data_IF_310994337330
#
_entry.id   IF_310994337330
#
_cell.length_a   1.000
_cell.length_b   1.000
_cell.length_c   1.000
_cell.angle_alpha   90.00
_cell.angle_beta   90.00
_cell.angle_gamma   90.00
#
_symmetry.space_group_name_H-M   'P 1'
#
loop_
_entity.id
_entity.type
_entity.pdbx_description
1 polymer ?
2 non-polymer ?
3 water ?
#
# COMPACT_ATOMS: atom_id res chain seq x y z
N UNK A 2 38.50 8.19 24.52
CA UNK A 2 37.31 8.56 23.75
C UNK A 2 36.11 8.83 24.66
N UNK A 3 35.14 9.56 24.10
CA UNK A 3 33.82 9.89 24.71
C UNK A 3 32.76 9.09 24.04
N UNK A 4 31.75 8.64 24.82
CA UNK A 4 30.67 7.87 24.24
C UNK A 4 29.81 8.77 23.44
N UNK A 5 29.52 8.31 22.22
CA UNK A 5 28.76 9.10 21.28
C UNK A 5 27.76 8.14 20.60
N UNK A 6 26.58 8.68 20.26
CA UNK A 6 25.64 7.92 19.38
C UNK A 6 25.20 8.93 18.33
N UNK A 7 25.38 8.60 17.04
CA UNK A 7 25.19 9.51 15.90
C UNK A 7 24.04 9.05 15.01
N UNK A 8 23.23 10.01 14.60
CA UNK A 8 22.22 9.82 13.48
C UNK A 8 22.80 9.84 12.06
N UNK A 9 22.48 8.80 11.27
CA UNK A 9 23.10 8.62 9.94
C UNK A 9 21.99 8.36 8.94
N UNK A 10 22.24 8.67 7.66
CA UNK A 10 21.41 8.18 6.57
C UNK A 10 19.91 8.59 6.79
N UNK A 11 19.69 9.87 7.08
CA UNK A 11 18.32 10.30 7.44
C UNK A 11 17.51 10.69 6.19
N UNK A 12 16.23 10.35 6.22
CA UNK A 12 15.27 10.75 5.19
C UNK A 12 14.86 12.16 5.57
N UNK A 13 14.66 13.06 4.57
CA UNK A 13 14.15 14.40 4.85
C UNK A 13 12.70 14.54 4.28
N UNK A 14 11.78 15.05 5.11
CA UNK A 14 10.40 15.41 4.72
C UNK A 14 10.31 16.96 4.70
N UNK A 15 9.83 17.48 3.59
CA UNK A 15 9.75 18.95 3.39
C UNK A 15 8.24 19.30 3.46
N UNK A 16 7.89 20.32 4.26
CA UNK A 16 6.52 20.62 4.53
C UNK A 16 6.47 22.15 4.64
N UNK A 17 5.82 22.81 3.67
CA UNK A 17 5.81 24.25 3.63
C UNK A 17 4.45 24.73 3.19
N UNK A 18 4.09 25.97 3.55
CA UNK A 18 2.99 26.56 2.75
C UNK A 18 3.42 26.75 1.24
N UNK A 19 2.51 26.46 0.32
CA UNK A 19 2.75 26.63 -1.07
C UNK A 19 3.19 28.05 -1.31
N UNK A 20 2.56 28.97 -0.56
CA UNK A 20 2.77 30.39 -0.70
C UNK A 20 4.14 30.79 -0.24
N UNK A 21 4.94 29.92 0.37
CA UNK A 21 6.40 30.17 0.57
C UNK A 21 7.08 30.62 -0.76
N UNK A 22 6.58 30.26 -1.94
CA UNK A 22 7.21 30.74 -3.18
C UNK A 22 6.18 30.94 -4.30
N UNK A 23 6.60 31.66 -5.38
CA UNK A 23 6.30 31.33 -6.85
C UNK A 23 5.22 32.24 -6.84
N UNK A 24 4.40 32.32 -7.92
CA UNK A 24 3.29 33.26 -7.91
C UNK A 24 2.20 32.84 -6.94
N UNK A 25 1.31 33.77 -6.57
CA UNK A 25 0.17 33.45 -5.70
C UNK A 25 -0.88 32.69 -6.45
N UNK A 26 -1.44 31.66 -5.81
CA UNK A 26 -2.62 31.00 -6.30
C UNK A 26 -3.80 31.31 -5.40
N UNK A 27 -4.90 31.75 -5.99
CA UNK A 27 -6.17 31.86 -5.28
C UNK A 27 -6.77 30.50 -4.89
N UNK A 28 -6.83 30.22 -3.58
CA UNK A 28 -7.38 28.92 -3.16
C UNK A 28 -8.78 28.62 -3.72
N UNK A 29 -9.68 29.61 -3.86
CA UNK A 29 -11.04 29.34 -4.39
C UNK A 29 -10.92 28.99 -5.87
N UNK A 30 -10.17 29.77 -6.64
CA UNK A 30 -9.94 29.50 -8.06
C UNK A 30 -9.28 28.13 -8.11
N UNK A 31 -8.32 27.89 -7.23
CA UNK A 31 -7.61 26.61 -7.25
C UNK A 31 -8.58 25.45 -7.11
N UNK A 32 -9.38 25.42 -6.07
CA UNK A 32 -10.35 24.31 -5.92
C UNK A 32 -11.31 24.22 -7.12
N UNK A 33 -11.83 25.37 -7.58
CA UNK A 33 -12.90 25.33 -8.57
C UNK A 33 -12.39 24.78 -9.88
N UNK A 34 -11.19 25.20 -10.23
CA UNK A 34 -10.48 24.66 -11.40
C UNK A 34 -10.29 23.15 -11.36
N UNK A 35 -9.84 22.65 -10.19
CA UNK A 35 -9.74 21.18 -10.07
C UNK A 35 -11.03 20.46 -10.40
N UNK A 36 -12.13 21.01 -9.90
CA UNK A 36 -13.46 20.44 -10.14
C UNK A 36 -13.89 20.54 -11.57
N UNK A 37 -13.68 21.73 -12.13
CA UNK A 37 -14.11 21.97 -13.52
C UNK A 37 -13.33 20.97 -14.46
N UNK A 38 -12.04 20.80 -14.24
CA UNK A 38 -11.30 19.85 -15.04
C UNK A 38 -11.80 18.42 -14.89
N UNK A 39 -12.00 17.97 -13.64
CA UNK A 39 -12.42 16.58 -13.37
C UNK A 39 -13.78 16.30 -13.98
N UNK A 40 -14.66 17.28 -13.92
CA UNK A 40 -16.00 17.09 -14.47
C UNK A 40 -16.06 17.08 -16.01
N UNK A 41 -15.06 17.64 -16.64
CA UNK A 41 -15.09 17.62 -18.09
C UNK A 41 -14.36 16.37 -18.63
N UNK A 42 -13.77 15.57 -17.76
CA UNK A 42 -12.85 14.51 -18.14
C UNK A 42 -13.55 13.13 -18.07
N UNK A 43 -14.49 12.92 -19.00
CA UNK A 43 -15.20 11.66 -19.17
C UNK A 43 -14.21 10.51 -19.24
N UNK A 44 -13.14 10.68 -20.02
CA UNK A 44 -12.22 9.58 -20.18
C UNK A 44 -11.58 9.18 -18.88
N UNK A 45 -11.21 10.17 -18.06
CA UNK A 45 -10.58 9.80 -16.80
C UNK A 45 -11.57 9.21 -15.81
N UNK A 46 -12.78 9.73 -15.81
CA UNK A 46 -13.88 9.22 -15.02
C UNK A 46 -14.15 7.74 -15.32
N UNK A 47 -14.12 7.36 -16.58
CA UNK A 47 -14.36 5.97 -16.95
C UNK A 47 -13.18 5.09 -16.63
N UNK A 48 -11.98 5.62 -16.74
CA UNK A 48 -10.81 4.79 -16.46
C UNK A 48 -10.75 4.43 -14.95
N UNK A 49 -11.19 5.38 -14.12
CA UNK A 49 -11.18 5.24 -12.67
C UNK A 49 -12.14 4.12 -12.29
N UNK A 50 -13.35 4.20 -12.84
CA UNK A 50 -14.37 3.17 -12.63
C UNK A 50 -13.94 1.78 -13.13
N UNK A 51 -13.32 1.69 -14.31
CA UNK A 51 -12.87 0.42 -14.84
C UNK A 51 -11.71 -0.13 -14.03
N UNK A 52 -10.86 0.75 -13.51
CA UNK A 52 -9.61 0.27 -12.96
C UNK A 52 -9.75 -0.01 -11.47
N UNK A 53 -10.91 0.36 -10.93
CA UNK A 53 -11.19 0.25 -9.51
C UNK A 53 -10.34 1.27 -8.77
N UNK A 54 -10.31 2.48 -9.33
CA UNK A 54 -9.52 3.55 -8.74
C UNK A 54 -10.38 4.26 -7.74
N UNK A 55 -9.93 4.32 -6.47
CA UNK A 55 -10.68 4.96 -5.41
C UNK A 55 -11.19 6.33 -5.80
N UNK A 56 -10.38 7.30 -6.17
CA UNK A 56 -11.18 8.55 -6.36
C UNK A 56 -11.52 8.92 -7.79
N UNK A 57 -11.32 10.21 -8.08
CA UNK A 57 -10.97 10.68 -9.41
C UNK A 57 -9.46 10.95 -9.37
N UNK A 58 -8.77 10.49 -10.40
CA UNK A 58 -7.44 11.03 -10.71
C UNK A 58 -7.41 11.44 -12.18
N UNK A 59 -6.60 12.46 -12.52
CA UNK A 59 -6.49 12.91 -13.86
C UNK A 59 -5.30 12.28 -14.61
N UNK A 60 -4.55 11.40 -13.93
CA UNK A 60 -3.20 10.91 -14.26
C UNK A 60 -3.08 10.17 -15.60
N UNK A 61 -4.09 9.33 -15.86
CA UNK A 61 -4.24 8.58 -17.15
C UNK A 61 -4.83 9.38 -18.33
N UNK A 62 -5.55 10.45 -18.03
CA UNK A 62 -6.27 11.17 -19.06
C UNK A 62 -5.67 12.46 -19.55
N UNK A 63 -5.04 13.20 -18.66
CA UNK A 63 -4.56 14.57 -18.88
C UNK A 63 -3.07 14.59 -18.63
N UNK A 64 -2.23 14.69 -19.67
CA UNK A 64 -0.78 14.71 -19.42
C UNK A 64 -0.10 16.11 -19.50
N UNK A 65 -0.88 17.15 -19.74
CA UNK A 65 -0.27 18.41 -20.11
C UNK A 65 -0.91 19.58 -19.35
N UNK A 66 -1.41 19.27 -18.15
CA UNK A 66 -2.04 20.31 -17.31
C UNK A 66 -1.35 21.66 -17.37
N UNK A 67 -0.02 21.76 -17.10
CA UNK A 67 0.51 23.16 -17.10
C UNK A 67 0.50 23.92 -18.50
N UNK A 68 0.45 23.16 -19.61
CA UNK A 68 0.35 23.67 -20.97
C UNK A 68 -1.04 24.19 -21.19
N UNK A 69 -2.00 23.58 -20.51
CA UNK A 69 -3.40 23.87 -20.86
C UNK A 69 -4.05 24.88 -19.93
N UNK A 70 -3.47 25.04 -18.74
CA UNK A 70 -4.15 25.86 -17.70
C UNK A 70 -3.17 26.79 -17.00
N UNK A 71 -3.27 28.12 -17.27
CA UNK A 71 -2.36 29.04 -16.58
C UNK A 71 -2.25 28.78 -15.07
N UNK A 72 -3.35 28.47 -14.39
CA UNK A 72 -3.23 28.21 -12.97
C UNK A 72 -2.30 27.04 -12.67
N UNK A 73 -2.23 26.04 -13.54
CA UNK A 73 -1.32 24.93 -13.35
C UNK A 73 0.13 25.27 -13.72
N UNK A 74 0.37 26.12 -14.72
CA UNK A 74 1.71 26.67 -14.99
C UNK A 74 2.20 27.55 -13.81
N UNK A 75 1.28 28.35 -13.24
CA UNK A 75 1.54 29.11 -12.03
C UNK A 75 1.95 28.19 -10.86
N UNK A 76 1.18 27.12 -10.68
CA UNK A 76 1.51 26.21 -9.66
C UNK A 76 2.90 25.59 -9.82
N UNK A 77 3.23 25.20 -11.06
CA UNK A 77 4.50 24.54 -11.33
C UNK A 77 5.71 25.52 -11.13
N UNK A 78 5.50 26.80 -11.46
CA UNK A 78 6.47 27.84 -11.16
C UNK A 78 6.71 27.95 -9.57
N UNK A 79 5.67 27.85 -8.73
CA UNK A 79 5.94 27.73 -7.29
C UNK A 79 6.64 26.42 -7.02
N UNK A 80 6.09 25.32 -7.53
CA UNK A 80 6.67 24.02 -7.16
C UNK A 80 8.14 23.87 -7.54
N UNK A 81 8.51 24.39 -8.71
CA UNK A 81 9.85 24.48 -9.15
C UNK A 81 10.76 25.02 -8.11
N UNK A 82 10.34 26.08 -7.42
CA UNK A 82 11.22 26.73 -6.40
C UNK A 82 11.27 25.95 -5.06
N UNK A 83 10.19 25.31 -4.74
CA UNK A 83 10.03 24.50 -3.51
C UNK A 83 11.00 23.31 -3.70
N UNK A 84 10.98 22.70 -4.88
CA UNK A 84 11.87 21.54 -5.26
C UNK A 84 13.34 21.94 -5.33
N UNK A 85 13.64 23.09 -5.89
CA UNK A 85 14.98 23.65 -5.75
C UNK A 85 15.45 23.80 -4.28
N UNK A 86 14.67 24.45 -3.41
CA UNK A 86 15.08 24.59 -1.97
C UNK A 86 15.32 23.19 -1.39
N UNK A 87 14.50 22.24 -1.82
CA UNK A 87 14.56 20.91 -1.20
C UNK A 87 15.73 20.18 -1.75
N UNK A 88 16.01 20.29 -3.05
CA UNK A 88 17.18 19.58 -3.62
C UNK A 88 18.47 20.07 -2.97
N UNK A 89 18.46 21.35 -2.63
CA UNK A 89 19.50 22.01 -1.86
C UNK A 89 19.66 21.46 -0.48
N UNK A 90 18.55 21.34 0.26
CA UNK A 90 18.59 20.71 1.58
C UNK A 90 19.17 19.28 1.40
N UNK A 91 18.67 18.55 0.39
CA UNK A 91 19.09 17.13 0.25
C UNK A 91 20.54 16.99 -0.24
N UNK A 92 21.18 18.09 -0.60
CA UNK A 92 22.56 18.16 -1.07
C UNK A 92 22.79 17.46 -2.41
N UNK A 93 21.77 17.41 -3.29
CA UNK A 93 21.96 16.83 -4.60
C UNK A 93 23.02 17.57 -5.38
N UNK A 94 23.83 16.77 -6.11
CA UNK A 94 24.78 17.34 -7.07
C UNK A 94 24.08 17.29 -8.40
N UNK A 95 23.59 18.44 -8.84
CA UNK A 95 22.71 18.52 -10.01
C UNK A 95 23.42 18.88 -11.31
N UNK A 96 24.73 19.17 -11.23
CA UNK A 96 25.48 19.82 -12.34
C UNK A 96 24.75 21.10 -12.75
N UNK A 97 24.59 21.30 -14.05
CA UNK A 97 23.85 22.50 -14.52
C UNK A 97 22.38 22.27 -14.78
N UNK A 98 21.80 21.28 -14.08
CA UNK A 98 20.58 20.66 -14.50
C UNK A 98 19.54 20.57 -13.34
N UNK A 99 18.69 21.61 -13.20
CA UNK A 99 17.64 21.61 -12.18
C UNK A 99 16.67 20.42 -12.33
N UNK A 100 15.94 20.11 -11.25
CA UNK A 100 14.92 19.11 -11.35
C UNK A 100 13.75 19.73 -12.13
N UNK A 101 13.13 18.96 -13.01
CA UNK A 101 12.00 19.48 -13.77
C UNK A 101 10.76 18.62 -13.66
N UNK A 102 9.61 19.26 -13.83
CA UNK A 102 8.32 18.62 -13.63
C UNK A 102 8.19 17.43 -14.61
N UNK A 103 7.93 16.21 -14.16
CA UNK A 103 7.72 15.08 -15.07
C UNK A 103 6.23 14.79 -15.25
N UNK A 104 5.44 14.79 -14.18
CA UNK A 104 4.01 14.44 -14.26
C UNK A 104 3.26 15.26 -13.22
N UNK A 105 1.97 15.53 -13.44
CA UNK A 105 1.27 16.33 -12.44
C UNK A 105 -0.18 15.99 -12.58
N UNK A 106 -0.89 15.79 -11.44
CA UNK A 106 -2.25 15.36 -11.63
C UNK A 106 -3.13 15.72 -10.45
N UNK A 107 -4.43 15.73 -10.70
CA UNK A 107 -5.43 16.00 -9.72
C UNK A 107 -5.95 14.75 -9.11
N UNK A 108 -6.22 14.80 -7.79
CA UNK A 108 -6.98 13.76 -7.13
C UNK A 108 -8.15 14.38 -6.45
N UNK A 109 -9.29 13.72 -6.54
CA UNK A 109 -10.44 14.15 -5.76
C UNK A 109 -10.90 12.86 -5.02
N UNK A 110 -10.68 12.84 -3.69
CA UNK A 110 -10.95 11.62 -2.87
C UNK A 110 -12.25 11.79 -2.13
N UNK A 111 -13.31 11.08 -2.54
CA UNK A 111 -14.59 11.30 -1.84
C UNK A 111 -14.55 10.57 -0.47
N UNK A 112 -15.60 10.68 0.31
CA UNK A 112 -15.70 9.98 1.60
C UNK A 112 -15.51 8.51 1.36
N UNK A 113 -14.79 7.86 2.24
CA UNK A 113 -14.61 6.44 2.06
C UNK A 113 -13.45 6.09 1.17
N UNK A 114 -12.89 7.08 0.45
CA UNK A 114 -11.70 6.82 -0.37
C UNK A 114 -10.36 6.63 0.38
N UNK A 115 -9.52 5.72 -0.15
CA UNK A 115 -8.17 5.47 0.45
C UNK A 115 -7.19 5.24 -0.69
N UNK A 116 -5.88 5.54 -0.52
CA UNK A 116 -4.86 5.09 -1.52
C UNK A 116 -3.81 4.28 -0.83
N UNK A 117 -3.67 3.02 -1.27
CA UNK A 117 -2.74 2.03 -0.66
C UNK A 117 -1.28 2.47 -0.76
N UNK A 118 -0.43 1.93 0.09
CA UNK A 118 1.03 2.25 0.07
C UNK A 118 1.67 2.03 -1.33
N UNK A 119 2.55 2.94 -1.73
CA UNK A 119 3.23 2.81 -3.03
C UNK A 119 4.38 3.78 -3.00
N UNK A 120 5.24 3.67 -4.01
CA UNK A 120 6.30 4.64 -4.38
C UNK A 120 6.00 5.14 -5.81
N UNK A 121 6.81 6.06 -6.31
CA UNK A 121 6.70 6.60 -7.68
C UNK A 121 7.93 6.22 -8.43
N UNK A 122 7.89 5.07 -9.16
CA UNK A 122 9.02 4.47 -9.85
C UNK A 122 9.66 5.45 -10.81
N UNK A 123 10.98 5.43 -10.89
CA UNK A 123 11.67 6.23 -11.90
C UNK A 123 11.57 7.79 -11.81
N UNK A 124 11.22 8.35 -10.64
CA UNK A 124 11.27 9.81 -10.36
C UNK A 124 12.32 10.09 -9.30
N UNK A 125 12.65 11.38 -9.10
CA UNK A 125 13.57 11.89 -8.08
C UNK A 125 12.90 12.52 -6.85
N UNK A 126 12.02 13.53 -7.06
CA UNK A 126 11.24 14.14 -5.98
C UNK A 126 9.80 13.94 -6.28
N UNK A 127 9.02 13.57 -5.28
CA UNK A 127 7.55 13.51 -5.48
C UNK A 127 6.90 14.43 -4.44
N UNK A 128 5.60 14.82 -4.62
CA UNK A 128 5.01 15.67 -3.60
C UNK A 128 3.54 15.87 -3.87
N UNK A 129 2.88 16.55 -2.94
CA UNK A 129 1.46 16.78 -3.07
C UNK A 129 1.22 18.17 -2.50
N UNK A 130 0.36 19.02 -3.13
CA UNK A 130 -0.20 20.19 -2.43
C UNK A 130 -1.69 19.95 -2.21
N UNK A 131 -2.29 20.65 -1.23
CA UNK A 131 -3.62 20.28 -0.71
C UNK A 131 -4.49 21.41 -1.12
N UNK A 132 -5.58 21.06 -1.77
CA UNK A 132 -6.42 22.04 -2.42
C UNK A 132 -7.73 22.24 -1.60
N UNK A 133 -8.27 21.15 -1.04
CA UNK A 133 -9.43 21.20 -0.15
C UNK A 133 -9.33 20.07 0.88
N UNK A 134 -9.28 20.40 2.17
CA UNK A 134 -9.22 19.43 3.30
C UNK A 134 -10.30 19.99 4.19
N UNK A 135 -11.46 19.29 4.41
CA UNK A 135 -12.17 18.32 5.30
C UNK A 135 -12.21 18.19 6.86
N UNK A 136 -11.24 18.51 7.71
CA UNK A 136 -10.04 19.29 7.57
C UNK A 136 -9.38 18.63 8.81
N UNK A 137 -10.07 17.62 9.35
CA UNK A 137 -9.42 16.40 9.88
C UNK A 137 -9.52 15.41 8.69
N UNK A 138 -8.55 14.49 8.50
CA UNK A 138 -7.58 14.05 9.53
C UNK A 138 -6.12 14.04 9.01
N UNK A 139 -5.41 12.91 9.21
CA UNK A 139 -4.10 12.71 8.56
C UNK A 139 -4.36 12.41 7.12
N UNK A 140 -3.62 13.08 6.25
CA UNK A 140 -3.78 12.85 4.85
C UNK A 140 -2.60 12.05 4.21
N UNK A 141 -1.53 11.77 4.97
CA UNK A 141 -0.33 11.12 4.39
C UNK A 141 0.36 10.37 5.51
N UNK A 142 0.82 9.17 5.23
CA UNK A 142 1.57 8.35 6.16
C UNK A 142 2.74 7.87 5.36
N UNK A 143 3.92 8.11 5.90
CA UNK A 143 5.21 7.71 5.28
C UNK A 143 5.76 6.55 6.05
N UNK A 144 6.26 5.54 5.31
CA UNK A 144 6.78 4.35 5.95
C UNK A 144 8.32 4.36 5.92
N UNK A 145 8.99 3.97 7.02
CA UNK A 145 10.45 3.72 7.04
C UNK A 145 10.88 2.77 5.85
N UNK A 146 11.79 3.27 4.99
CA UNK A 146 12.33 2.61 3.81
C UNK A 146 13.07 1.37 4.30
N UNK A 147 13.49 1.39 5.57
CA UNK A 147 14.21 0.25 6.12
C UNK A 147 13.25 -0.77 6.73
N UNK A 148 11.96 -0.53 6.69
CA UNK A 148 11.02 -1.46 7.37
C UNK A 148 11.27 -2.88 7.00
N UNK A 149 11.33 -3.18 5.70
CA UNK A 149 11.50 -4.63 5.36
C UNK A 149 12.91 -5.19 5.72
N UNK A 150 13.86 -4.32 6.07
CA UNK A 150 15.18 -4.82 6.55
C UNK A 150 15.13 -5.09 8.04
N UNK A 151 14.06 -4.64 8.67
CA UNK A 151 13.85 -4.78 10.12
C UNK A 151 13.04 -5.97 10.60
N UNK A 152 13.05 -7.09 9.87
CA UNK A 152 12.17 -8.23 10.23
C UNK A 152 12.54 -8.90 11.55
N UNK A 153 13.82 -8.88 11.92
CA UNK A 153 14.33 -9.69 13.06
C UNK A 153 14.35 -8.74 14.27
N UNK A 154 14.18 -7.42 14.01
CA UNK A 154 14.37 -6.38 15.07
C UNK A 154 13.13 -6.18 15.90
N UNK A 155 13.30 -5.92 17.23
CA UNK A 155 12.12 -5.55 18.02
C UNK A 155 11.38 -4.35 17.41
N UNK A 156 10.08 -4.30 17.62
CA UNK A 156 9.32 -3.11 17.27
C UNK A 156 9.82 -2.00 18.16
N UNK A 157 9.63 -0.80 17.68
CA UNK A 157 10.11 0.35 18.42
C UNK A 157 9.01 1.06 19.16
N UNK A 158 9.32 1.56 20.35
CA UNK A 158 8.40 2.44 21.14
C UNK A 158 8.03 3.65 20.30
N UNK A 159 6.80 4.13 20.46
CA UNK A 159 6.28 5.25 19.69
C UNK A 159 6.61 6.46 20.54
N UNK A 160 7.90 6.79 20.66
CA UNK A 160 8.41 7.80 21.62
C UNK A 160 8.48 9.17 20.97
N UNK A 161 9.13 10.11 21.65
CA UNK A 161 9.07 11.51 21.22
C UNK A 161 10.26 11.98 20.33
N UNK A 162 11.16 11.07 19.99
CA UNK A 162 12.21 11.35 19.05
C UNK A 162 11.69 10.85 17.73
N UNK A 163 11.11 11.75 16.99
CA UNK A 163 10.49 11.48 15.70
C UNK A 163 11.45 10.81 14.69
N UNK A 164 12.76 11.05 14.83
CA UNK A 164 13.65 10.43 13.86
C UNK A 164 13.82 8.94 14.09
N UNK A 165 13.38 8.42 15.23
CA UNK A 165 13.43 7.00 15.40
C UNK A 165 12.15 6.25 15.11
N UNK A 166 11.12 6.94 14.65
CA UNK A 166 9.81 6.31 14.53
C UNK A 166 9.71 5.65 13.21
N UNK A 167 8.87 4.61 13.12
CA UNK A 167 8.81 3.70 11.92
C UNK A 167 7.87 4.20 10.81
N UNK A 168 6.85 4.96 11.25
CA UNK A 168 5.89 5.61 10.37
C UNK A 168 5.84 7.01 10.84
N UNK A 169 5.69 7.88 9.88
CA UNK A 169 5.39 9.25 10.16
C UNK A 169 4.02 9.66 9.47
N UNK A 170 3.05 10.14 10.26
CA UNK A 170 1.74 10.64 9.79
C UNK A 170 1.79 12.10 9.61
N UNK A 171 1.11 12.60 8.58
CA UNK A 171 1.25 14.03 8.31
C UNK A 171 -0.14 14.60 8.24
N UNK A 172 -0.39 15.70 8.93
CA UNK A 172 -1.69 16.26 8.86
C UNK A 172 -1.61 17.71 8.33
N UNK A 173 -1.60 17.86 7.00
CA UNK A 173 -1.45 19.16 6.32
C UNK A 173 -2.72 19.97 6.44
N UNK A 174 -2.65 21.27 6.09
CA UNK A 174 -3.82 22.13 6.02
C UNK A 174 -3.95 22.45 4.53
N UNK A 175 -5.11 22.92 4.05
CA UNK A 175 -5.16 23.55 2.73
C UNK A 175 -4.05 24.55 2.58
N UNK A 176 -3.54 24.61 1.36
CA UNK A 176 -2.42 25.45 1.01
C UNK A 176 -1.04 24.88 1.26
N UNK A 177 -0.89 23.72 1.94
CA UNK A 177 0.43 23.24 2.27
C UNK A 177 0.89 22.44 1.10
N UNK A 178 2.21 22.39 0.94
CA UNK A 178 2.86 21.48 0.00
C UNK A 178 3.78 20.53 0.82
N UNK A 179 3.69 19.24 0.53
CA UNK A 179 4.67 18.23 0.98
C UNK A 179 5.58 17.70 -0.18
N UNK A 180 6.87 17.49 0.10
CA UNK A 180 7.78 16.86 -0.88
C UNK A 180 8.58 15.73 -0.21
N UNK A 181 9.00 14.72 -1.00
CA UNK A 181 9.86 13.64 -0.46
C UNK A 181 10.61 13.01 -1.61
N UNK A 182 11.63 12.18 -1.33
CA UNK A 182 12.29 11.49 -2.38
C UNK A 182 11.40 10.33 -2.89
N UNK A 183 11.29 10.15 -4.24
CA UNK A 183 10.28 9.31 -4.83
C UNK A 183 10.32 7.85 -4.45
N UNK A 184 11.47 7.39 -3.90
CA UNK A 184 11.55 5.97 -3.48
C UNK A 184 10.87 5.71 -2.13
N UNK A 185 10.36 6.79 -1.49
CA UNK A 185 9.80 6.66 -0.17
C UNK A 185 8.32 6.20 -0.28
N UNK A 186 8.04 5.11 0.43
CA UNK A 186 6.70 4.52 0.47
C UNK A 186 5.73 5.37 1.30
N UNK A 187 4.50 5.54 0.80
CA UNK A 187 3.56 6.48 1.41
C UNK A 187 2.13 6.03 1.05
N UNK A 188 1.18 6.35 1.94
CA UNK A 188 -0.14 5.80 1.82
C UNK A 188 -1.00 6.98 2.08
N UNK A 189 -2.19 6.93 1.55
CA UNK A 189 -3.13 7.98 1.89
C UNK A 189 -4.32 7.39 2.67
N UNK A 190 -4.41 7.71 3.97
CA UNK A 190 -5.51 7.28 4.82
C UNK A 190 -6.92 7.66 4.29
N UNK A 191 -7.90 6.82 4.60
CA UNK A 191 -9.31 7.02 4.16
C UNK A 191 -9.83 8.41 4.47
N UNK A 192 -10.48 9.03 3.51
CA UNK A 192 -11.19 10.27 3.77
C UNK A 192 -12.40 9.96 4.65
N UNK A 193 -12.36 10.36 5.91
CA UNK A 193 -13.47 10.07 6.82
C UNK A 193 -14.53 11.16 6.79
N UNK A 194 -14.17 12.34 6.26
CA UNK A 194 -15.16 13.45 6.10
C UNK A 194 -16.19 13.18 5.01
N UNK A 195 -17.34 13.88 5.00
CA UNK A 195 -18.21 13.77 3.83
C UNK A 195 -17.80 14.62 2.60
N UNK A 196 -17.10 15.73 2.83
CA UNK A 196 -16.62 16.57 1.70
C UNK A 196 -15.40 15.93 1.03
N UNK A 197 -15.19 16.19 -0.26
CA UNK A 197 -14.05 15.64 -0.96
C UNK A 197 -12.76 16.23 -0.38
N UNK A 198 -11.72 15.43 -0.42
CA UNK A 198 -10.34 15.91 -0.19
C UNK A 198 -9.68 16.06 -1.59
N UNK A 199 -9.34 17.28 -1.98
CA UNK A 199 -8.79 17.56 -3.29
C UNK A 199 -7.32 17.83 -3.13
N UNK A 200 -6.47 17.12 -3.87
CA UNK A 200 -5.05 17.49 -3.84
C UNK A 200 -4.45 17.43 -5.23
N UNK A 201 -3.24 17.93 -5.37
CA UNK A 201 -2.50 17.84 -6.68
C UNK A 201 -1.15 17.20 -6.41
N UNK A 202 -0.89 16.07 -7.05
CA UNK A 202 0.42 15.39 -6.82
C UNK A 202 1.31 15.46 -8.06
N UNK A 203 2.63 15.23 -7.94
CA UNK A 203 3.53 15.52 -9.00
C UNK A 203 4.85 14.80 -8.79
N UNK A 204 5.58 14.54 -9.87
CA UNK A 204 6.91 13.91 -9.83
C UNK A 204 7.87 14.84 -10.54
N UNK A 205 9.07 15.01 -9.97
CA UNK A 205 10.12 15.75 -10.61
C UNK A 205 11.26 14.75 -10.94
N UNK A 206 11.83 14.85 -12.14
CA UNK A 206 12.96 14.02 -12.63
C UNK A 206 14.10 14.93 -12.84
N UNK A 207 15.24 14.32 -13.16
CA UNK A 207 16.54 15.00 -13.19
C UNK A 207 16.91 15.17 -14.64
N UNK B 2 23.46 -19.48 -31.78
CA UNK B 2 23.94 -18.66 -30.62
C UNK B 2 23.94 -19.45 -29.30
N UNK B 3 25.01 -19.29 -28.52
CA UNK B 3 25.20 -19.99 -27.22
C UNK B 3 24.83 -19.10 -26.03
N UNK B 4 24.09 -18.01 -26.33
CA UNK B 4 23.67 -17.04 -25.34
C UNK B 4 22.65 -17.72 -24.40
N UNK B 5 22.82 -17.56 -23.09
CA UNK B 5 21.93 -18.10 -22.08
C UNK B 5 21.53 -16.96 -21.19
N UNK B 6 20.25 -16.91 -20.80
CA UNK B 6 19.80 -15.98 -19.76
C UNK B 6 19.22 -16.83 -18.63
N UNK B 7 19.82 -16.78 -17.46
CA UNK B 7 19.46 -17.65 -16.34
C UNK B 7 18.55 -16.85 -15.41
N UNK B 8 17.60 -17.50 -14.73
CA UNK B 8 16.81 -16.90 -13.65
C UNK B 8 17.40 -17.21 -12.26
N UNK B 9 17.57 -16.19 -11.43
CA UNK B 9 18.10 -16.41 -10.06
C UNK B 9 17.20 -15.74 -8.98
N UNK B 10 17.33 -16.14 -7.71
CA UNK B 10 16.82 -15.36 -6.58
C UNK B 10 15.34 -15.12 -6.74
N UNK B 11 14.65 -16.19 -7.12
CA UNK B 11 13.24 -16.09 -7.38
C UNK B 11 12.48 -16.27 -6.06
N UNK B 12 11.43 -15.47 -5.97
CA UNK B 12 10.50 -15.51 -4.88
C UNK B 12 9.53 -16.70 -5.14
N UNK B 13 9.29 -17.53 -4.12
CA UNK B 13 8.39 -18.65 -4.30
C UNK B 13 7.06 -18.35 -3.72
N UNK B 14 6.05 -18.74 -4.47
CA UNK B 14 4.70 -18.63 -4.00
C UNK B 14 4.07 -20.01 -4.04
N UNK B 15 3.66 -20.46 -2.87
CA UNK B 15 2.96 -21.73 -2.68
C UNK B 15 1.43 -21.63 -2.90
N UNK B 16 0.85 -22.61 -3.63
CA UNK B 16 -0.59 -22.58 -3.97
C UNK B 16 -1.10 -24.01 -3.86
N UNK B 17 -2.05 -24.32 -2.97
CA UNK B 17 -2.57 -25.72 -2.92
C UNK B 17 -4.03 -25.73 -2.59
N UNK B 18 -4.75 -26.83 -2.90
CA UNK B 18 -6.05 -26.94 -2.22
C UNK B 18 -5.86 -27.02 -0.68
N UNK B 19 -6.59 -26.22 0.12
CA UNK B 19 -6.57 -26.43 1.57
C UNK B 19 -6.74 -27.88 1.98
N UNK B 20 -7.63 -28.62 1.31
CA UNK B 20 -8.03 -30.00 1.72
C UNK B 20 -6.91 -31.04 1.62
N UNK B 21 -5.82 -30.69 0.98
CA UNK B 21 -4.71 -31.63 0.91
C UNK B 21 -4.02 -31.98 2.21
N UNK B 22 -4.31 -31.19 3.25
CA UNK B 22 -3.85 -31.40 4.63
C UNK B 22 -4.95 -31.15 5.65
N UNK B 23 -4.84 -31.91 6.74
CA UNK B 23 -5.47 -31.59 8.01
C UNK B 23 -6.83 -32.20 8.00
N UNK B 24 -7.58 -31.97 9.06
CA UNK B 24 -8.90 -32.56 9.22
C UNK B 24 -9.80 -32.08 8.07
N UNK B 25 -10.84 -32.81 7.75
CA UNK B 25 -11.81 -32.32 6.78
C UNK B 25 -12.44 -31.00 7.27
N UNK B 26 -12.53 -30.06 6.35
CA UNK B 26 -13.16 -28.79 6.62
C UNK B 26 -14.21 -28.47 5.54
N UNK B 27 -15.48 -28.37 5.91
CA UNK B 27 -16.53 -28.08 4.91
C UNK B 27 -16.59 -26.59 4.55
N UNK B 28 -16.42 -26.25 3.24
CA UNK B 28 -16.37 -24.86 2.75
C UNK B 28 -17.67 -24.07 2.98
N UNK B 29 -18.81 -24.76 2.95
CA UNK B 29 -20.09 -24.10 3.24
C UNK B 29 -20.17 -23.76 4.72
N UNK B 30 -19.79 -24.69 5.55
CA UNK B 30 -19.75 -24.40 6.95
C UNK B 30 -18.70 -23.27 7.18
N UNK B 31 -17.50 -23.42 6.60
CA UNK B 31 -16.44 -22.44 6.72
C UNK B 31 -16.93 -21.02 6.39
N UNK B 32 -17.61 -20.87 5.25
CA UNK B 32 -18.17 -19.51 4.89
C UNK B 32 -19.13 -19.01 5.96
N UNK B 33 -20.15 -19.84 6.25
CA UNK B 33 -21.14 -19.59 7.28
C UNK B 33 -20.51 -19.13 8.58
N UNK B 34 -19.49 -19.85 9.05
CA UNK B 34 -18.74 -19.48 10.27
C UNK B 34 -18.08 -18.09 10.24
N UNK B 35 -17.27 -17.83 9.22
CA UNK B 35 -16.64 -16.50 9.10
C UNK B 35 -17.69 -15.37 9.17
N UNK B 36 -18.82 -15.53 8.44
CA UNK B 36 -19.90 -14.50 8.46
C UNK B 36 -20.40 -14.33 9.84
N UNK B 37 -20.58 -15.46 10.51
CA UNK B 37 -21.21 -15.50 11.84
C UNK B 37 -20.36 -14.83 12.92
N UNK B 38 -19.09 -15.19 12.98
CA UNK B 38 -18.15 -14.58 13.91
C UNK B 38 -17.98 -13.08 13.62
N UNK B 39 -17.96 -12.72 12.34
CA UNK B 39 -17.79 -11.29 11.96
C UNK B 39 -18.98 -10.46 12.33
N UNK B 40 -20.20 -10.98 12.12
CA UNK B 40 -21.43 -10.37 12.64
C UNK B 40 -21.42 -10.07 14.16
N UNK B 41 -20.99 -11.02 14.99
CA UNK B 41 -20.99 -10.79 16.45
C UNK B 41 -19.92 -9.78 16.87
N UNK B 42 -18.95 -9.49 15.98
CA UNK B 42 -17.74 -8.82 16.44
C UNK B 42 -17.88 -7.30 16.33
N UNK B 43 -18.69 -6.72 17.23
CA UNK B 43 -18.90 -5.26 17.22
C UNK B 43 -17.63 -4.45 17.42
N UNK B 44 -16.80 -4.90 18.35
CA UNK B 44 -15.47 -4.39 18.55
C UNK B 44 -14.71 -4.25 17.23
N UNK B 45 -14.63 -5.38 16.51
CA UNK B 45 -13.94 -5.41 15.23
C UNK B 45 -14.56 -4.44 14.26
N UNK B 46 -15.89 -4.52 14.13
CA UNK B 46 -16.65 -3.65 13.22
C UNK B 46 -16.36 -2.15 13.48
N UNK B 47 -16.23 -1.83 14.77
CA UNK B 47 -16.06 -0.47 15.27
C UNK B 47 -14.63 0.04 15.11
N UNK B 48 -13.65 -0.76 15.51
CA UNK B 48 -12.25 -0.47 15.19
C UNK B 48 -12.06 -0.19 13.69
N UNK B 49 -12.67 -1.03 12.85
CA UNK B 49 -12.64 -0.85 11.42
C UNK B 49 -13.12 0.53 10.99
N UNK B 50 -14.31 0.90 11.47
CA UNK B 50 -14.91 2.19 11.14
C UNK B 50 -13.97 3.32 11.58
N UNK B 51 -13.78 3.41 12.89
CA UNK B 51 -12.75 4.26 13.52
C UNK B 51 -11.41 4.32 12.77
N UNK B 52 -10.80 3.17 12.43
CA UNK B 52 -9.46 3.22 11.82
C UNK B 52 -9.41 3.42 10.29
N UNK B 53 -10.53 3.79 9.66
CA UNK B 53 -10.62 3.85 8.20
C UNK B 53 -10.14 2.58 7.44
N UNK B 54 -10.55 1.40 7.91
CA UNK B 54 -10.16 0.15 7.29
C UNK B 54 -11.34 -0.29 6.40
N UNK B 55 -11.11 -0.58 5.10
CA UNK B 55 -12.29 -1.03 4.29
C UNK B 55 -12.85 -2.47 4.67
N UNK B 56 -14.18 -2.67 4.64
CA UNK B 56 -14.83 -3.90 5.22
C UNK B 56 -14.23 -3.99 6.60
N UNK B 57 -13.61 -5.11 7.00
CA UNK B 57 -14.01 -6.07 8.05
C UNK B 57 -12.81 -6.99 8.25
N UNK B 58 -12.10 -6.76 9.34
CA UNK B 58 -11.07 -7.70 9.78
C UNK B 58 -11.31 -8.01 11.27
N UNK B 59 -10.90 -9.21 11.70
CA UNK B 59 -11.03 -9.60 13.12
C UNK B 59 -9.69 -9.34 13.82
N UNK B 60 -8.70 -8.84 13.06
CA UNK B 60 -7.34 -8.84 13.54
C UNK B 60 -7.13 -8.02 14.81
N UNK B 61 -7.77 -6.84 14.91
CA UNK B 61 -7.70 -6.05 16.14
C UNK B 61 -8.54 -6.57 17.33
N UNK B 62 -9.60 -7.33 17.07
CA UNK B 62 -10.61 -7.60 18.10
C UNK B 62 -10.56 -9.00 18.69
N UNK B 63 -10.18 -9.97 17.90
CA UNK B 63 -10.22 -11.32 18.42
C UNK B 63 -8.93 -12.11 18.21
N UNK B 64 -8.49 -12.74 19.29
CA UNK B 64 -7.09 -13.19 19.30
C UNK B 64 -6.91 -14.70 19.50
N UNK B 65 -7.98 -15.44 19.78
CA UNK B 65 -7.75 -16.88 19.77
C UNK B 65 -8.86 -17.72 19.15
N UNK B 66 -9.13 -17.36 17.89
CA UNK B 66 -10.03 -18.10 17.01
C UNK B 66 -9.80 -19.64 17.03
N UNK B 67 -8.52 -20.09 16.95
CA UNK B 67 -8.37 -21.56 16.95
C UNK B 67 -8.85 -22.20 18.27
N UNK B 68 -8.57 -21.57 19.40
CA UNK B 68 -8.97 -22.17 20.69
C UNK B 68 -10.50 -22.10 20.93
N UNK B 69 -11.11 -21.01 20.54
CA UNK B 69 -12.55 -20.83 20.66
C UNK B 69 -13.47 -21.58 19.67
N UNK B 70 -13.05 -21.71 18.41
CA UNK B 70 -13.92 -22.25 17.38
C UNK B 70 -13.28 -23.46 16.78
N UNK B 71 -13.83 -24.66 17.09
CA UNK B 71 -13.31 -25.93 16.61
C UNK B 71 -12.91 -25.97 15.14
N UNK B 72 -13.70 -25.37 14.28
CA UNK B 72 -13.39 -25.29 12.85
C UNK B 72 -12.12 -24.47 12.58
N UNK B 73 -11.85 -23.45 13.40
CA UNK B 73 -10.51 -22.81 13.30
C UNK B 73 -9.30 -23.63 13.82
N UNK B 74 -9.48 -24.42 14.89
CA UNK B 74 -8.48 -25.45 15.31
C UNK B 74 -8.21 -26.51 14.18
N UNK B 75 -9.26 -26.95 13.48
CA UNK B 75 -9.06 -27.86 12.35
C UNK B 75 -8.32 -27.11 11.23
N UNK B 76 -8.83 -25.96 10.76
CA UNK B 76 -8.04 -25.12 9.83
C UNK B 76 -6.55 -25.04 10.20
N UNK B 77 -6.20 -24.82 11.47
CA UNK B 77 -4.86 -24.55 11.83
C UNK B 77 -4.05 -25.81 11.71
N UNK B 78 -4.64 -26.96 12.04
CA UNK B 78 -3.96 -28.27 11.83
C UNK B 78 -3.55 -28.46 10.40
N UNK B 79 -4.49 -28.21 9.51
CA UNK B 79 -4.19 -28.08 8.06
C UNK B 79 -3.08 -27.08 7.71
N UNK B 80 -3.22 -25.82 8.13
CA UNK B 80 -2.14 -24.78 7.82
C UNK B 80 -0.74 -25.23 8.25
N UNK B 81 -0.59 -25.74 9.46
CA UNK B 81 0.70 -26.26 9.95
C UNK B 81 1.44 -27.11 8.91
N UNK B 82 0.67 -27.99 8.29
CA UNK B 82 1.16 -29.01 7.38
C UNK B 82 1.45 -28.41 6.02
N UNK B 83 0.62 -27.49 5.58
CA UNK B 83 0.88 -26.71 4.39
C UNK B 83 2.20 -25.90 4.59
N UNK B 84 2.30 -25.18 5.71
CA UNK B 84 3.49 -24.41 6.07
C UNK B 84 4.72 -25.29 6.13
N UNK B 85 4.60 -26.49 6.68
CA UNK B 85 5.73 -27.36 6.83
C UNK B 85 6.22 -27.79 5.46
N UNK B 86 5.28 -28.17 4.56
CA UNK B 86 5.63 -28.49 3.20
C UNK B 86 6.31 -27.30 2.49
N UNK B 87 5.83 -26.07 2.74
CA UNK B 87 6.48 -24.88 2.17
C UNK B 87 7.89 -24.64 2.70
N UNK B 88 8.05 -24.67 4.04
CA UNK B 88 9.39 -24.63 4.64
C UNK B 88 10.35 -25.67 4.04
N UNK B 89 9.83 -26.87 3.80
CA UNK B 89 10.56 -27.95 3.12
C UNK B 89 10.98 -27.53 1.73
N UNK B 90 10.05 -27.01 0.95
CA UNK B 90 10.43 -26.43 -0.31
C UNK B 90 11.53 -25.33 -0.24
N UNK B 91 11.54 -24.54 0.82
CA UNK B 91 12.38 -23.33 0.89
C UNK B 91 13.92 -23.33 1.22
N UNK B 92 14.63 -24.37 1.60
CA UNK B 92 14.39 -25.44 2.51
C UNK B 92 15.26 -24.85 3.68
N UNK B 93 14.54 -24.30 4.61
CA UNK B 93 15.03 -23.67 5.80
C UNK B 93 15.64 -24.70 6.72
N UNK B 94 16.68 -24.31 7.44
CA UNK B 94 17.21 -25.16 8.50
C UNK B 94 16.37 -24.97 9.77
N UNK B 95 15.51 -25.91 10.10
CA UNK B 95 14.54 -25.67 11.16
C UNK B 95 14.89 -26.30 12.50
N UNK B 96 16.02 -27.02 12.57
CA UNK B 96 16.37 -27.93 13.71
C UNK B 96 15.37 -29.08 13.75
N UNK B 97 14.80 -29.35 14.92
CA UNK B 97 13.53 -30.04 15.02
C UNK B 97 12.47 -29.06 15.49
N UNK B 98 12.53 -27.83 14.98
CA UNK B 98 11.64 -26.78 15.46
C UNK B 98 10.72 -26.23 14.36
N UNK B 99 9.52 -26.82 14.24
CA UNK B 99 8.52 -26.43 13.26
C UNK B 99 7.97 -25.02 13.51
N UNK B 100 7.74 -24.27 12.43
CA UNK B 100 7.14 -22.95 12.52
C UNK B 100 5.74 -23.11 13.01
N UNK B 101 5.36 -22.18 13.87
CA UNK B 101 4.07 -22.23 14.49
C UNK B 101 3.24 -21.00 14.21
N UNK B 102 1.93 -21.19 14.21
CA UNK B 102 1.00 -20.07 14.06
C UNK B 102 1.24 -18.95 15.05
N UNK B 103 1.24 -17.70 14.57
CA UNK B 103 1.41 -16.55 15.42
C UNK B 103 0.11 -15.73 15.41
N UNK B 104 -0.47 -15.46 14.25
CA UNK B 104 -1.78 -14.81 14.22
C UNK B 104 -2.58 -15.33 13.08
N UNK B 105 -3.88 -15.25 13.25
CA UNK B 105 -4.85 -15.62 12.24
C UNK B 105 -6.12 -14.76 12.41
N UNK B 106 -6.75 -14.34 11.30
CA UNK B 106 -7.86 -13.36 11.32
C UNK B 106 -8.76 -13.54 10.09
N UNK B 107 -10.02 -13.11 10.22
CA UNK B 107 -10.97 -13.18 9.15
C UNK B 107 -11.05 -11.80 8.44
N UNK B 108 -11.07 -11.85 7.09
CA UNK B 108 -11.34 -10.62 6.31
C UNK B 108 -12.59 -10.72 5.50
N UNK B 109 -13.43 -9.71 5.56
CA UNK B 109 -14.58 -9.73 4.67
C UNK B 109 -14.64 -8.42 3.92
N UNK B 110 -14.33 -8.48 2.63
CA UNK B 110 -14.16 -7.29 1.78
C UNK B 110 -15.42 -7.05 0.89
N UNK B 111 -16.27 -6.06 1.23
CA UNK B 111 -17.52 -5.95 0.46
C UNK B 111 -17.29 -5.36 -0.97
N UNK B 112 -18.31 -5.36 -1.85
CA UNK B 112 -18.19 -4.53 -3.05
C UNK B 112 -17.50 -3.18 -2.76
N UNK B 113 -16.55 -2.80 -3.60
CA UNK B 113 -15.88 -1.53 -3.40
C UNK B 113 -14.74 -1.49 -2.37
N UNK B 114 -14.61 -2.56 -1.56
CA UNK B 114 -13.53 -2.66 -0.56
C UNK B 114 -12.17 -2.86 -1.22
N UNK B 115 -11.15 -2.18 -0.73
CA UNK B 115 -9.76 -2.47 -1.14
C UNK B 115 -8.95 -2.79 0.13
N UNK B 116 -7.86 -3.55 -0.01
CA UNK B 116 -6.87 -3.68 1.07
C UNK B 116 -5.47 -3.32 0.58
N UNK B 117 -4.97 -2.22 1.12
CA UNK B 117 -3.71 -1.59 0.70
C UNK B 117 -2.44 -2.41 0.89
N UNK B 118 -1.49 -2.12 0.02
CA UNK B 118 -0.18 -2.71 -0.01
C UNK B 118 0.49 -2.77 1.35
N UNK B 119 1.14 -3.90 1.64
CA UNK B 119 1.74 -4.10 2.97
C UNK B 119 2.52 -5.42 3.09
N UNK B 120 3.32 -5.50 4.15
CA UNK B 120 4.08 -6.70 4.46
C UNK B 120 3.59 -7.07 5.83
N UNK B 121 4.06 -8.21 6.33
CA UNK B 121 3.68 -8.72 7.63
C UNK B 121 4.89 -8.69 8.54
N UNK B 122 5.12 -7.56 9.16
CA UNK B 122 6.44 -7.40 9.87
C UNK B 122 6.78 -8.51 10.88
N UNK B 123 8.02 -8.97 10.91
CA UNK B 123 8.52 -9.93 11.94
C UNK B 123 8.04 -11.43 11.89
N UNK B 124 7.34 -11.81 10.82
CA UNK B 124 6.84 -13.17 10.61
C UNK B 124 7.81 -13.86 9.67
N UNK B 125 7.75 -15.21 9.62
CA UNK B 125 8.49 -16.01 8.62
C UNK B 125 7.66 -16.36 7.37
N UNK B 126 6.49 -17.02 7.52
CA UNK B 126 5.65 -17.38 6.38
C UNK B 126 4.32 -16.70 6.62
N UNK B 127 3.73 -16.10 5.57
CA UNK B 127 2.42 -15.50 5.75
C UNK B 127 1.55 -16.17 4.65
N UNK B 128 0.25 -16.07 4.77
CA UNK B 128 -0.60 -16.72 3.76
C UNK B 128 -2.06 -16.40 3.96
N UNK B 129 -2.83 -16.84 2.99
CA UNK B 129 -4.27 -16.59 3.00
C UNK B 129 -4.99 -17.88 2.48
N UNK B 130 -6.19 -18.12 3.02
CA UNK B 130 -7.12 -19.19 2.55
C UNK B 130 -8.45 -18.60 2.09
N UNK B 131 -8.99 -19.14 1.01
CA UNK B 131 -10.06 -18.41 0.37
C UNK B 131 -11.36 -19.09 0.69
N UNK B 132 -12.32 -18.26 1.14
CA UNK B 132 -13.50 -18.74 1.81
C UNK B 132 -14.81 -18.60 0.95
N UNK B 133 -15.03 -17.39 0.44
CA UNK B 133 -16.03 -17.10 -0.57
C UNK B 133 -15.40 -16.13 -1.54
N UNK B 134 -15.43 -16.53 -2.82
CA UNK B 134 -14.81 -15.75 -3.90
C UNK B 134 -15.87 -15.56 -5.01
N UNK B 135 -16.70 -14.51 -4.90
CA UNK B 135 -17.64 -14.20 -6.03
C UNK B 135 -16.77 -14.27 -7.33
N UNK B 136 -17.21 -14.83 -8.47
CA UNK B 136 -18.11 -14.17 -9.38
C UNK B 136 -17.12 -13.02 -9.80
N UNK B 137 -15.89 -13.40 -10.18
CA UNK B 137 -14.65 -12.58 -9.93
C UNK B 137 -14.93 -11.10 -9.77
N UNK B 138 -14.84 -10.43 -8.59
CA UNK B 138 -13.91 -10.51 -7.40
C UNK B 138 -12.39 -10.37 -7.58
N UNK B 139 -11.77 -9.73 -6.58
CA UNK B 139 -10.35 -9.34 -6.65
C UNK B 139 -9.30 -10.42 -6.38
N UNK B 140 -8.32 -10.50 -7.27
CA UNK B 140 -7.06 -11.20 -7.03
C UNK B 140 -6.27 -10.69 -5.79
N UNK B 141 -5.47 -11.54 -5.20
CA UNK B 141 -4.31 -11.12 -4.43
C UNK B 141 -3.28 -10.61 -5.41
N UNK B 142 -2.67 -9.46 -5.15
CA UNK B 142 -1.69 -8.97 -6.13
C UNK B 142 -0.32 -8.81 -5.41
N UNK B 143 0.69 -9.47 -5.93
CA UNK B 143 2.00 -9.46 -5.33
C UNK B 143 2.92 -8.46 -5.99
N UNK B 144 3.78 -7.81 -5.19
CA UNK B 144 4.66 -6.77 -5.72
C UNK B 144 6.17 -7.25 -5.58
N UNK B 145 6.95 -6.96 -6.60
CA UNK B 145 8.33 -7.37 -6.72
C UNK B 145 9.13 -6.79 -5.55
N UNK B 146 9.74 -7.64 -4.71
CA UNK B 146 10.58 -7.07 -3.62
C UNK B 146 11.64 -6.09 -4.13
N UNK B 147 11.96 -6.20 -5.42
CA UNK B 147 13.03 -5.43 -6.01
C UNK B 147 12.56 -4.09 -6.53
N UNK B 148 11.26 -3.82 -6.52
CA UNK B 148 10.74 -2.60 -7.14
C UNK B 148 11.51 -1.33 -6.74
N UNK B 149 11.72 -1.09 -5.41
CA UNK B 149 12.45 0.13 -5.13
C UNK B 149 13.92 0.15 -5.55
N UNK B 150 14.48 -0.99 -6.00
CA UNK B 150 15.87 -1.03 -6.54
C UNK B 150 15.89 -0.68 -7.97
N UNK B 151 14.71 -0.60 -8.57
CA UNK B 151 14.60 -0.47 -9.99
C UNK B 151 14.39 0.94 -10.49
N UNK B 152 14.80 1.94 -9.74
CA UNK B 152 14.38 3.32 -10.11
C UNK B 152 15.06 3.89 -11.35
N UNK B 153 16.28 3.45 -11.64
CA UNK B 153 16.96 3.93 -12.81
C UNK B 153 16.58 3.14 -14.08
N UNK B 154 15.98 1.95 -13.94
CA UNK B 154 15.67 1.09 -15.09
C UNK B 154 14.56 1.70 -15.95
N UNK B 155 14.55 1.43 -17.28
CA UNK B 155 13.30 1.74 -18.05
C UNK B 155 12.08 1.02 -17.49
N UNK B 156 10.86 1.44 -17.85
CA UNK B 156 9.64 0.62 -17.55
C UNK B 156 9.65 -0.67 -18.37
N UNK B 157 9.12 -1.73 -17.77
CA UNK B 157 8.96 -3.04 -18.41
C UNK B 157 7.56 -3.13 -18.96
N UNK B 158 7.46 -3.56 -20.22
CA UNK B 158 6.17 -3.87 -20.88
C UNK B 158 5.58 -5.10 -20.20
N UNK B 159 4.31 -5.06 -19.78
CA UNK B 159 3.62 -6.26 -19.21
C UNK B 159 3.89 -7.60 -19.98
N UNK B 160 5.15 -7.74 -20.41
CA UNK B 160 5.74 -8.92 -21.03
C UNK B 160 5.52 -10.11 -20.14
N UNK B 161 4.47 -10.81 -20.52
CA UNK B 161 3.85 -11.81 -19.70
C UNK B 161 3.68 -13.16 -20.47
N UNK B 162 4.50 -14.19 -20.18
CA UNK B 162 5.74 -14.19 -19.32
C UNK B 162 5.67 -13.59 -17.90
N UNK B 163 4.90 -14.26 -17.08
CA UNK B 163 4.65 -13.83 -15.70
C UNK B 163 5.92 -14.10 -14.89
N UNK B 164 7.06 -13.71 -15.47
CA UNK B 164 8.36 -13.77 -14.81
C UNK B 164 9.01 -12.41 -14.73
N UNK B 165 8.61 -11.50 -15.60
CA UNK B 165 9.31 -10.22 -15.73
C UNK B 165 8.50 -9.01 -15.32
N UNK B 166 7.39 -9.29 -14.67
CA UNK B 166 6.44 -8.29 -14.26
C UNK B 166 6.73 -7.82 -12.84
N UNK B 167 6.48 -6.53 -12.60
CA UNK B 167 6.61 -5.93 -11.28
C UNK B 167 5.52 -6.38 -10.26
N UNK B 168 4.35 -6.74 -10.77
CA UNK B 168 3.27 -7.30 -9.92
C UNK B 168 2.80 -8.60 -10.57
N UNK B 169 2.13 -9.42 -9.78
CA UNK B 169 1.73 -10.75 -10.22
C UNK B 169 0.44 -10.94 -9.52
N UNK B 170 -0.60 -11.10 -10.29
CA UNK B 170 -1.93 -11.32 -9.73
C UNK B 170 -2.30 -12.78 -9.74
N UNK B 171 -2.99 -13.20 -8.68
CA UNK B 171 -3.48 -14.60 -8.56
C UNK B 171 -4.99 -14.57 -8.37
N UNK B 172 -5.76 -15.35 -9.13
CA UNK B 172 -7.19 -15.45 -8.81
C UNK B 172 -7.38 -16.83 -8.23
N UNK B 173 -7.34 -16.97 -6.90
CA UNK B 173 -7.57 -18.33 -6.32
C UNK B 173 -9.03 -18.74 -6.25
N UNK B 174 -9.30 -20.05 -6.25
CA UNK B 174 -10.68 -20.54 -6.11
C UNK B 174 -10.97 -20.68 -4.63
N UNK B 175 -12.26 -20.75 -4.25
CA UNK B 175 -12.64 -21.17 -2.88
C UNK B 175 -11.90 -22.48 -2.52
N UNK B 176 -11.38 -22.57 -1.29
CA UNK B 176 -10.69 -23.79 -0.86
C UNK B 176 -9.19 -23.88 -1.07
N UNK B 177 -8.64 -22.86 -1.75
CA UNK B 177 -7.20 -22.75 -1.99
C UNK B 177 -6.52 -22.11 -0.76
N UNK B 178 -5.28 -22.52 -0.54
CA UNK B 178 -4.41 -21.83 0.35
C UNK B 178 -3.22 -21.31 -0.46
N UNK B 179 -2.85 -20.05 -0.18
CA UNK B 179 -1.63 -19.44 -0.69
C UNK B 179 -0.69 -19.07 0.46
N UNK B 180 0.59 -19.32 0.25
CA UNK B 180 1.64 -18.99 1.25
C UNK B 180 2.80 -18.29 0.55
N UNK B 181 3.47 -17.38 1.28
CA UNK B 181 4.61 -16.65 0.76
C UNK B 181 5.47 -16.30 1.96
N UNK B 182 6.72 -15.91 1.69
CA UNK B 182 7.60 -15.34 2.74
C UNK B 182 7.13 -13.97 3.21
N UNK B 183 7.13 -13.75 4.52
CA UNK B 183 6.45 -12.61 5.10
C UNK B 183 6.95 -11.18 4.70
N UNK B 184 8.12 -11.09 4.06
CA UNK B 184 8.69 -9.80 3.62
C UNK B 184 8.05 -9.40 2.27
N UNK B 185 7.26 -10.31 1.65
CA UNK B 185 6.73 -10.06 0.33
C UNK B 185 5.51 -9.12 0.42
N UNK B 186 5.61 -7.95 -0.24
CA UNK B 186 4.53 -6.95 -0.30
C UNK B 186 3.38 -7.41 -1.15
N UNK B 187 2.16 -7.08 -0.74
CA UNK B 187 1.01 -7.50 -1.53
C UNK B 187 -0.22 -6.70 -1.17
N UNK B 188 -1.16 -6.66 -2.11
CA UNK B 188 -2.40 -5.97 -1.81
C UNK B 188 -3.58 -6.77 -2.38
N UNK B 189 -4.79 -6.26 -2.07
CA UNK B 189 -6.03 -6.76 -2.65
C UNK B 189 -6.60 -5.57 -3.37
N UNK B 190 -6.73 -5.69 -4.68
CA UNK B 190 -7.38 -4.67 -5.49
C UNK B 190 -8.88 -4.59 -5.14
N UNK B 191 -9.53 -3.46 -5.49
CA UNK B 191 -11.00 -3.28 -5.33
C UNK B 191 -11.81 -4.55 -5.66
N UNK B 192 -12.57 -5.02 -4.69
CA UNK B 192 -13.62 -6.01 -4.98
C UNK B 192 -14.73 -5.36 -5.82
N UNK B 193 -14.87 -5.79 -7.08
CA UNK B 193 -15.88 -5.19 -7.98
C UNK B 193 -17.13 -6.07 -8.12
N UNK B 194 -17.09 -7.26 -7.54
CA UNK B 194 -18.26 -8.06 -7.47
C UNK B 194 -19.19 -7.48 -6.39
N UNK B 195 -20.49 -7.62 -6.62
CA UNK B 195 -21.50 -7.19 -5.66
C UNK B 195 -21.38 -7.94 -4.29
N UNK B 196 -20.95 -9.20 -4.33
CA UNK B 196 -20.89 -10.06 -3.12
C UNK B 196 -19.54 -9.92 -2.37
N UNK B 197 -19.51 -10.37 -1.11
CA UNK B 197 -18.29 -10.25 -0.29
C UNK B 197 -17.30 -11.30 -0.65
N UNK B 198 -16.06 -10.86 -0.63
CA UNK B 198 -14.90 -11.66 -0.75
C UNK B 198 -14.46 -11.98 0.69
N UNK B 199 -14.63 -13.22 1.07
CA UNK B 199 -14.26 -13.65 2.44
C UNK B 199 -12.95 -14.42 2.41
N UNK B 200 -12.03 -14.10 3.33
CA UNK B 200 -10.77 -14.86 3.40
C UNK B 200 -10.24 -14.93 4.84
N UNK B 201 -9.28 -15.81 5.09
CA UNK B 201 -8.70 -15.94 6.45
C UNK B 201 -7.20 -15.86 6.18
N UNK B 202 -6.51 -14.96 6.87
CA UNK B 202 -5.10 -14.67 6.69
C UNK B 202 -4.38 -14.92 8.00
N UNK B 203 -3.06 -15.17 7.93
CA UNK B 203 -2.33 -15.70 9.09
C UNK B 203 -0.86 -15.50 8.89
N UNK B 204 -0.11 -15.57 9.98
CA UNK B 204 1.35 -15.51 9.99
C UNK B 204 1.85 -16.62 10.87
N UNK B 205 3.02 -17.13 10.50
CA UNK B 205 3.74 -18.20 11.16
C UNK B 205 5.10 -17.68 11.54
N UNK B 206 5.53 -17.95 12.77
CA UNK B 206 6.92 -17.59 13.10
C UNK B 206 7.66 -18.82 13.51
N UNK B 207 8.96 -18.63 13.71
CA UNK B 207 9.85 -19.70 14.04
C UNK B 207 9.89 -19.79 15.53
#
# INVERSE_FOLDING_TARGET
MSLAQIKSLFATRLYHAPLSEHGPALDPAEFAASCYSIAEDDDAGQEWCEREGYPGYTSYASLTDLPWRFPIFADLVKSLDAHVAAFAEDLEFELDGKALRLEDIWINILPEGGVHGSHIHPHSVISGTTYVAMPEGTSALKLEDPRLPFMMAAPTRRKGAREELRTFRSVAPKVGDVLLWESWLRHEVPMNMAEEDRISVSFNYAWGEGHHHHHH
MSLAQIKSLFATRLYHAPLSEHGPALDPAEFAASCYSIAEDDDAGQEWCEREGYPGYTSYASLTDLPWRFPIFADLVKSLDAHVAAFAEDLEFELDGKALRLEDIWINILPEGGVHGSHIHPHSVISGTTYVAMPEGTSALKLEDPRLPFMMAAPTRRKGAREELRTFRSVAPKVGDVLLWESWLRHEVPMNMAEEDRISVSFNYAWGEGHHHHHH
#
